data_IF_872814914022
#
_entry.id   IF_872814914022
#
_cell.length_a   1.000
_cell.length_b   1.000
_cell.length_c   1.000
_cell.angle_alpha   90.00
_cell.angle_beta   90.00
_cell.angle_gamma   90.00
#
_symmetry.space_group_name_H-M   'P 1'
#
loop_
_entity.id
_entity.type
_entity.pdbx_description
1 polymer ?
#
# COMPACT_ATOMS: atom_id res chain seq x y z
N UNK A 1 -17.45 -5.24 -15.76
CA UNK A 1 -18.07 -4.82 -15.08
C UNK A 1 -17.72 -4.31 -13.50
N UNK A 2 -17.73 -3.68 -12.79
CA UNK A 2 -17.52 -3.61 -11.45
C UNK A 2 -18.43 -4.28 -10.45
N UNK A 3 -19.68 -4.67 -10.89
CA UNK A 3 -20.40 -5.63 -10.07
C UNK A 3 -20.60 -4.92 -8.37
N UNK A 4 -20.19 -5.90 -7.65
CA UNK A 4 -20.32 -5.62 -6.02
C UNK A 4 -19.75 -4.54 -5.52
N UNK A 5 -18.78 -4.05 -6.60
CA UNK A 5 -17.62 -2.89 -6.04
C UNK A 5 -18.01 -1.50 -6.62
N UNK A 6 -19.32 -1.37 -7.18
CA UNK A 6 -19.62 -0.20 -7.75
C UNK A 6 -20.09 0.97 -6.69
N UNK A 7 -20.96 0.44 -5.64
CA UNK A 7 -20.86 1.50 -4.45
C UNK A 7 -19.45 2.19 -3.61
N UNK A 8 -18.89 0.95 -3.96
CA UNK A 8 -17.30 1.77 -3.11
C UNK A 8 -16.46 2.67 -4.42
N UNK A 9 -16.98 1.92 -5.41
CA UNK A 9 -16.30 3.12 -6.55
C UNK A 9 -17.07 4.12 -6.74
N UNK A 10 -18.00 4.65 -6.41
CA UNK A 10 -18.57 5.63 -6.51
C UNK A 10 -18.30 6.71 -5.24
N UNK A 11 -18.10 6.23 -4.32
CA UNK A 11 -17.67 6.84 -2.81
C UNK A 11 -16.08 7.75 -3.30
N UNK A 12 -15.51 6.42 -4.14
CA UNK A 12 -13.68 6.89 -4.16
C UNK A 12 -13.97 7.43 -5.39
N UNK A 13 -14.84 7.76 -6.06
CA UNK A 13 -15.13 8.51 -7.56
C UNK A 13 -15.33 10.27 -7.10
N UNK A 14 -16.37 9.81 -6.05
CA UNK A 14 -16.78 11.62 -5.33
C UNK A 14 -15.23 11.90 -4.59
N UNK A 15 -14.91 11.19 -4.06
CA UNK A 15 -13.85 11.37 -2.70
C UNK A 15 -12.68 12.05 -4.14
N UNK A 16 -12.16 11.11 -5.02
CA UNK A 16 -11.36 11.95 -5.81
C UNK A 16 -11.49 13.34 -7.04
N UNK A 17 -12.76 13.21 -7.49
CA UNK A 17 -13.14 14.16 -7.74
C UNK A 17 -13.62 15.76 -7.40
N UNK A 18 -14.06 15.36 -6.13
CA UNK A 18 -14.75 16.56 -5.34
C UNK A 18 -14.33 17.20 -4.31
N UNK A 19 -13.99 18.19 -3.50
CA UNK A 19 -14.14 18.27 -2.48
C UNK A 19 -15.25 18.39 -1.58
N UNK A 20 -15.29 17.11 -0.94
CA UNK A 20 -16.63 16.44 -0.78
C UNK A 20 -16.84 16.92 1.17
N UNK A 21 -18.14 17.76 1.01
CA UNK A 21 -18.92 18.77 2.22
C UNK A 21 -19.69 17.84 3.47
N UNK A 22 -20.26 16.43 2.40
CA UNK A 22 -21.15 15.07 3.00
C UNK A 22 -20.74 13.57 2.76
N UNK A 23 -19.56 13.17 3.18
CA UNK A 23 -18.89 11.86 2.62
C UNK A 23 -20.45 11.01 2.54
N UNK A 24 -21.34 11.06 3.31
CA UNK A 24 -22.54 10.04 3.85
C UNK A 24 -23.31 10.56 2.33
N UNK A 25 -23.18 11.15 1.93
CA UNK A 25 -24.59 11.54 1.14
C UNK A 25 -23.88 11.52 -0.76
N UNK A 26 -22.81 10.73 -0.99
CA UNK A 26 -22.55 10.87 -2.50
C UNK A 26 -23.29 10.85 -3.36
N UNK A 27 -24.41 10.70 -3.44
CA UNK A 27 -25.16 10.88 -4.50
C UNK A 27 -25.32 12.01 -4.87
N UNK A 28 -25.93 13.08 -3.31
CA UNK A 28 -25.89 14.23 -3.59
C UNK A 28 -24.96 15.06 -3.50
N UNK A 29 -23.82 14.97 -3.45
CA UNK A 29 -22.46 15.58 -3.89
C UNK A 29 -22.47 15.35 -5.07
N UNK A 30 -22.54 14.60 -5.61
CA UNK A 30 -22.14 13.91 -7.59
C UNK A 30 -23.37 15.09 -8.19
N UNK A 31 -24.54 15.06 -7.70
CA UNK A 31 -25.69 16.13 -7.78
C UNK A 31 -25.57 17.17 -8.13
N UNK A 32 -24.77 17.74 -6.81
CA UNK A 32 -24.62 18.80 -6.62
C UNK A 32 -23.15 19.79 -7.27
N UNK A 33 -22.46 18.54 -7.27
CA UNK A 33 -20.87 19.26 -8.11
C UNK A 33 -21.20 18.91 -9.82
N UNK A 34 -22.83 18.72 -10.17
CA UNK A 34 -22.87 18.42 -11.07
C UNK A 34 -23.95 19.32 -12.11
N UNK A 35 -23.67 19.78 -13.45
CA UNK A 35 -24.85 20.47 -13.92
C UNK A 35 -25.22 19.98 -15.01
N UNK A 36 -26.87 20.16 -14.95
CA UNK A 36 -27.28 19.04 -16.09
C UNK A 36 -26.77 19.14 -17.75
N UNK A 37 -26.36 20.08 -18.29
CA UNK A 37 -25.54 20.98 -18.95
C UNK A 37 -24.14 19.38 -19.52
N UNK A 38 -23.16 19.25 -18.34
CA UNK A 38 -22.37 18.71 -18.67
C UNK A 38 -22.69 17.00 -17.59
N UNK A 39 -23.44 16.31 -18.53
CA UNK A 39 -24.27 15.30 -18.02
C UNK A 39 -23.49 14.33 -18.71
N UNK A 40 -23.32 14.29 -20.55
CA UNK A 40 -22.20 13.53 -21.45
C UNK A 40 -20.83 13.34 -20.51
N UNK A 41 -20.43 14.81 -20.28
CA UNK A 41 -19.01 14.60 -19.92
C UNK A 41 -18.94 14.21 -18.41
N UNK A 42 -19.73 14.28 -17.34
CA UNK A 42 -19.83 13.16 -16.79
C UNK A 42 -20.12 12.07 -16.86
N UNK A 43 -20.80 11.27 -17.69
CA UNK A 43 -20.67 9.75 -17.59
C UNK A 43 -19.63 9.43 -18.32
N UNK A 44 -19.23 10.26 -19.08
CA UNK A 44 -18.00 9.96 -19.80
C UNK A 44 -16.41 9.34 -18.81
N UNK A 45 -16.30 10.67 -18.01
CA UNK A 45 -15.68 10.92 -16.76
C UNK A 45 -15.83 9.84 -16.26
N UNK A 46 -16.63 9.11 -15.45
CA UNK A 46 -17.23 8.39 -15.05
C UNK A 46 -17.11 6.71 -15.61
N UNK A 47 -17.21 6.47 -16.53
CA UNK A 47 -16.70 5.78 -17.25
C UNK A 47 -15.23 5.24 -17.64
N UNK A 48 -14.37 6.43 -18.03
CA UNK A 48 -13.06 6.48 -17.78
C UNK A 48 -12.41 5.74 -16.49
N UNK A 49 -13.03 6.76 -15.69
CA UNK A 49 -12.59 6.47 -14.06
C UNK A 49 -12.69 5.12 -13.68
N UNK A 50 -14.07 4.29 -14.18
CA UNK A 50 -14.61 2.84 -13.79
C UNK A 50 -13.49 1.88 -14.36
N UNK A 51 -12.73 2.30 -15.69
CA UNK A 51 -11.81 1.70 -16.56
C UNK A 51 -10.87 1.50 -15.20
N UNK A 52 -10.25 2.79 -14.87
CA UNK A 52 -9.12 3.05 -14.02
C UNK A 52 -9.21 1.98 -12.82
N UNK A 53 -10.24 2.14 -12.20
CA UNK A 53 -10.95 1.24 -10.78
C UNK A 53 -10.66 0.17 -11.10
N UNK A 54 -11.16 -0.30 -12.15
CA UNK A 54 -11.00 -1.70 -12.72
C UNK A 54 -9.67 -2.56 -12.78
N UNK A 55 -8.67 -1.45 -13.29
CA UNK A 55 -6.83 -1.44 -13.34
C UNK A 55 -6.39 -2.07 -11.98
N UNK A 56 -6.91 -1.02 -10.59
CA UNK A 56 -6.56 -1.09 -9.17
C UNK A 56 -6.93 -2.16 -8.58
N UNK A 57 -8.50 -2.54 -8.91
CA UNK A 57 -8.81 -3.52 -8.41
C UNK A 57 -8.73 -5.23 -8.65
N UNK A 58 -7.39 -5.09 -9.85
CA UNK A 58 -7.37 -6.17 -10.95
C UNK A 58 -6.00 -5.92 -11.63
N UNK A 59 -4.62 -5.52 -10.75
CA UNK A 59 -3.44 -4.83 -11.90
C UNK A 59 -3.33 -5.81 -12.65
N UNK A 60 -3.17 -7.08 -12.65
CA UNK A 60 -2.55 -7.90 -13.37
C UNK A 60 -4.50 -8.53 -14.21
N UNK A 61 -4.68 -8.33 -15.64
CA UNK A 61 -5.52 -8.76 -16.70
C UNK A 61 -4.90 -10.39 -16.87
N UNK A 62 -5.74 -11.37 -16.69
CA UNK A 62 -5.20 -12.55 -17.01
C UNK A 62 -4.89 -12.60 -18.85
N UNK A 63 -3.80 -13.13 -18.75
CA UNK A 63 -3.18 -13.16 -20.13
C UNK A 63 -2.37 -12.09 -20.81
N UNK A 64 -1.88 -11.00 -19.87
CA UNK A 64 -1.30 -10.27 -19.83
C UNK A 64 0.31 -10.38 -18.88
N UNK A 65 0.76 -11.55 -19.14
CA UNK A 65 2.33 -11.59 -18.17
C UNK A 65 3.17 -10.44 -18.42
N UNK A 66 3.29 -9.55 -18.83
CA UNK A 66 4.03 -9.11 -19.00
C UNK A 66 4.47 -7.23 -18.12
N UNK A 67 3.59 -7.21 -17.43
CA UNK A 67 2.72 -6.06 -16.81
C UNK A 67 2.78 -6.63 -15.18
N UNK A 68 2.79 -8.17 -15.16
CA UNK A 68 2.60 -8.53 -13.57
C UNK A 68 3.87 -8.18 -12.80
N UNK A 69 5.21 -7.56 -13.35
CA UNK A 69 6.12 -7.52 -12.51
C UNK A 69 6.49 -5.93 -12.00
N UNK A 70 5.87 -5.48 -12.63
CA UNK A 70 5.56 -3.51 -12.68
C UNK A 70 5.70 -3.45 -11.06
N UNK A 71 6.52 -2.06 -10.63
CA UNK A 71 6.14 -1.49 -9.08
C UNK A 71 4.55 -1.08 -9.37
N UNK A 72 3.87 -0.80 -10.28
CA UNK A 72 2.18 -0.66 -10.35
C UNK A 72 1.73 -1.69 -10.21
N UNK A 73 1.90 -3.03 -10.26
CA UNK A 73 1.12 -4.42 -10.00
C UNK A 73 1.36 -4.58 -8.46
N UNK A 74 2.96 -4.62 -8.06
CA UNK A 74 3.17 -4.85 -7.00
C UNK A 74 2.52 -3.79 -5.89
N UNK A 75 2.27 -2.69 -5.89
CA UNK A 75 1.78 -2.01 -4.89
C UNK A 75 0.42 -2.22 -5.09
N UNK A 76 -0.50 -1.93 -5.72
CA UNK A 76 -2.09 -1.99 -6.34
C UNK A 76 -2.48 -3.13 -5.49
N UNK A 77 -1.50 -4.75 -6.14
CA UNK A 77 -2.16 -6.37 -5.12
C UNK A 77 -1.30 -6.34 -3.57
N UNK A 78 -0.65 -5.76 -3.19
CA UNK A 78 -0.01 -5.27 -1.72
C UNK A 78 -1.65 -4.63 -1.11
N UNK A 79 -2.15 -3.75 -1.91
CA UNK A 79 -3.16 -2.70 -0.96
C UNK A 79 -4.48 -3.47 -1.26
N UNK A 80 -4.82 -4.48 -2.24
CA UNK A 80 -5.97 -5.08 -2.68
C UNK A 80 -5.77 -6.20 -1.10
N UNK A 81 -4.85 -7.13 -1.12
CA UNK A 81 -4.61 -8.11 -0.36
C UNK A 81 -4.51 -7.90 0.98
N UNK A 82 -3.94 -6.55 1.71
CA UNK A 82 -4.04 -6.45 2.77
C UNK A 82 -5.71 -5.40 2.79
N UNK A 83 -6.19 -5.29 2.43
CA UNK A 83 -7.83 -4.48 2.23
C UNK A 83 -7.57 -3.27 2.44
N UNK A 84 -6.48 -2.28 1.95
CA UNK A 84 -5.83 -0.58 2.69
C UNK A 84 -7.14 -0.25 1.59
N UNK A 85 -8.10 0.21 1.21
CA UNK A 85 -8.87 0.99 0.64
C UNK A 85 -9.00 2.66 0.33
N UNK A 86 -8.18 3.32 1.43
CA UNK A 86 -8.36 4.12 1.21
C UNK A 86 -7.51 5.17 0.92
N UNK A 87 -6.22 4.78 0.47
CA UNK A 87 -5.70 5.34 -0.92
C UNK A 87 -6.23 5.26 -2.25
N UNK A 88 -7.19 4.41 -2.43
CA UNK A 88 -7.44 4.29 -3.78
C UNK A 88 -8.35 5.88 -4.43
N UNK A 89 -8.68 7.02 -3.61
CA UNK A 89 -9.08 8.10 -4.24
C UNK A 89 -7.84 8.83 -4.94
N UNK A 90 -7.25 8.81 -4.00
CA UNK A 90 -5.34 8.98 -4.67
C UNK A 90 -4.82 8.58 -5.49
N UNK A 91 -4.66 7.16 -5.66
CA UNK A 91 -4.05 5.95 -6.53
C UNK A 91 -4.91 6.71 -8.10
N UNK A 92 -6.07 7.05 -8.13
CA UNK A 92 -7.04 6.64 -9.09
C UNK A 92 -7.01 8.17 -9.57
N UNK A 93 -6.51 8.58 -8.97
CA UNK A 93 -6.15 10.29 -9.45
C UNK A 93 -4.51 10.18 -10.00
N UNK A 94 -3.67 9.44 -9.27
CA UNK A 94 -2.02 9.41 -10.16
C UNK A 94 -2.37 8.47 -11.17
N UNK A 95 -3.35 7.92 -11.02
CA UNK A 95 -3.23 7.00 -12.58
C UNK A 95 -4.03 7.72 -13.76
N UNK A 96 -5.09 8.97 -13.40
CA UNK A 96 -5.62 9.39 -14.23
C UNK A 96 -4.23 10.54 -14.65
N UNK A 97 -3.65 11.01 -13.77
CA UNK A 97 -2.21 12.32 -14.46
C UNK A 97 -1.46 11.32 -15.50
N UNK A 98 -0.88 9.80 -15.18
CA UNK A 98 -0.24 9.26 -15.80
C UNK A 98 -0.62 8.93 -17.01
N UNK A 99 -1.90 8.59 -17.01
CA UNK A 99 -2.60 8.00 -18.33
C UNK A 99 -3.09 9.41 -19.38
N UNK A 100 -3.25 10.53 -18.32
CA UNK A 100 -3.23 11.95 -19.41
C UNK A 100 -1.38 12.32 -19.68
N UNK A 101 -0.54 11.32 -19.51
CA UNK A 101 0.93 11.90 -19.72
C UNK A 101 1.51 13.20 -18.69
N UNK A 102 0.53 13.43 -18.17
CA UNK A 102 1.03 14.82 -17.25
C UNK A 102 2.36 13.75 -15.89
N UNK A 103 2.14 13.19 -15.94
CA UNK A 103 2.95 12.33 -14.88
C UNK A 103 3.74 10.73 -15.53
N UNK A 104 4.95 11.33 -15.36
CA UNK A 104 6.42 10.49 -16.31
C UNK A 104 6.08 9.23 -15.25
N UNK A 105 6.42 8.02 -15.92
CA UNK A 105 6.25 6.78 -15.68
C UNK A 105 7.15 6.17 -14.30
N UNK A 106 8.47 6.76 -14.51
CA UNK A 106 9.11 7.03 -13.34
C UNK A 106 8.88 7.63 -11.95
N UNK A 107 8.09 8.76 -12.18
CA UNK A 107 7.78 9.54 -11.25
C UNK A 107 6.91 9.06 -10.49
N UNK A 108 5.49 8.20 -11.27
CA UNK A 108 4.38 7.50 -10.90
C UNK A 108 5.13 6.22 -9.93
N UNK A 109 5.50 5.67 -10.20
CA UNK A 109 6.48 4.29 -9.80
C UNK A 109 7.22 4.60 -8.48
N UNK A 110 7.18 5.96 -8.20
CA UNK A 110 8.13 6.35 -7.07
C UNK A 110 7.03 7.05 -6.12
N UNK A 111 6.14 7.46 -6.71
CA UNK A 111 5.08 7.88 -5.79
C UNK A 111 4.32 6.84 -5.47
N UNK A 112 4.19 5.46 -5.96
CA UNK A 112 3.23 4.73 -5.94
C UNK A 112 4.59 3.88 -4.33
N UNK A 113 5.71 3.87 -4.48
CA UNK A 113 6.66 3.31 -3.98
C UNK A 113 6.42 4.09 -2.20
N UNK A 114 6.66 5.50 -2.52
CA UNK A 114 6.37 5.98 -1.42
C UNK A 114 5.40 5.86 -0.55
N UNK A 115 3.75 5.63 -1.28
CA UNK A 115 2.87 5.66 -0.74
C UNK A 115 2.62 4.11 0.45
N UNK A 116 3.40 3.69 -0.59
CA UNK A 116 3.67 1.68 -0.13
C UNK A 116 4.64 2.15 1.04
N UNK A 117 6.22 2.13 1.17
CA UNK A 117 6.91 3.07 2.47
C UNK A 117 5.94 3.59 3.68
N UNK A 118 4.91 4.12 3.07
CA UNK A 118 4.41 5.18 4.21
C UNK A 118 3.55 4.50 4.75
N UNK A 119 2.59 3.41 4.06
CA UNK A 119 1.56 2.97 4.73
C UNK A 119 2.34 1.23 5.46
N UNK A 120 3.93 0.99 4.99
CA UNK A 120 4.48 -0.13 6.15
C UNK A 120 4.68 0.54 7.40
N UNK A 121 5.51 1.69 7.31
CA UNK A 121 5.50 2.73 8.60
C UNK A 121 4.25 3.10 9.17
N UNK A 122 3.56 3.49 9.20
CA UNK A 122 2.54 3.81 9.68
C UNK A 122 1.61 2.93 10.28
N UNK A 123 0.89 2.08 9.19
CA UNK A 123 0.40 0.82 9.74
C UNK A 123 0.78 -0.71 10.14
N UNK A 124 1.90 -1.13 9.75
CA UNK A 124 2.31 -2.41 9.77
C UNK A 124 3.40 -1.74 10.93
N UNK A 125 4.51 -1.21 11.13
CA UNK A 125 5.19 -0.32 11.98
C UNK A 125 4.77 0.37 13.35
N UNK A 126 4.37 1.35 12.96
CA UNK A 126 3.38 2.40 14.09
C UNK A 126 2.08 1.76 14.16
N UNK A 127 1.75 0.69 14.07
CA UNK A 127 0.21 0.08 14.38
C UNK A 127 -1.16 1.34 14.67
N UNK A 128 -1.11 1.93 13.69
CA UNK A 128 -2.19 3.12 13.15
C UNK A 128 -2.71 2.85 12.35
N UNK A 129 -4.01 3.05 12.64
CA UNK A 129 -4.88 3.39 12.15
C UNK A 129 -5.49 3.80 10.78
N UNK A 130 -6.01 3.12 9.98
CA UNK A 130 -5.63 3.79 8.14
C UNK A 130 -6.74 4.93 7.93
N UNK A 131 -8.18 4.81 9.32
CA UNK A 131 -8.93 5.79 8.66
C UNK A 131 -8.44 7.13 9.71
N UNK A 132 -7.28 7.29 10.37
CA UNK A 132 -7.05 8.71 10.92
C UNK A 132 -6.22 9.04 9.90
N UNK A 133 -6.23 8.83 8.59
CA UNK A 133 -5.46 8.94 6.91
C UNK A 133 -6.81 10.01 5.94
N UNK A 134 -7.92 9.51 6.66
CA UNK A 134 -9.30 9.89 5.63
C UNK A 134 -8.89 11.80 5.60
N UNK A 135 -8.97 12.46 6.61
CA UNK A 135 -8.82 13.73 6.22
C UNK A 135 -7.75 14.22 5.62
N UNK A 136 -6.65 13.84 4.64
CA UNK A 136 -5.41 14.22 4.46
C UNK A 136 -5.77 13.15 2.82
N UNK A 137 -5.98 11.79 2.69
CA UNK A 137 -6.82 11.70 1.36
C UNK A 137 -8.06 12.43 0.72
N UNK A 138 -8.56 13.14 1.74
CA UNK A 138 -9.87 13.72 0.86
C UNK A 138 -9.34 14.94 0.48
N UNK A 139 -8.19 15.85 1.11
CA UNK A 139 -8.10 16.81 0.98
C UNK A 139 -7.26 16.63 -0.51
N UNK A 140 -6.13 15.66 -0.66
CA UNK A 140 -5.16 15.70 -1.59
C UNK A 140 -5.72 14.84 -3.19
N UNK A 141 -6.68 13.74 -2.78
CA UNK A 141 -7.20 13.23 -4.19
C UNK A 141 -7.75 14.22 -4.94
N UNK A 142 -8.78 15.26 -4.82
CA UNK A 142 -9.35 16.02 -5.44
C UNK A 142 -8.29 17.11 -6.13
N UNK A 143 -7.05 17.50 -5.12
CA UNK A 143 -6.42 18.37 -5.64
C UNK A 143 -5.50 17.76 -6.76
N UNK A 144 -4.98 16.53 -6.39
CA UNK A 144 -4.01 15.67 -7.27
C UNK A 144 -5.06 15.21 -8.81
N UNK A 145 -6.34 15.22 -8.63
CA UNK A 145 -6.88 15.21 -9.75
C UNK A 145 -7.35 16.57 -10.66
N UNK A 146 -7.70 17.48 -10.17
CA UNK A 146 -8.07 18.71 -10.79
C UNK A 146 -7.02 19.70 -11.30
N UNK A 147 -5.55 19.60 -9.98
CA UNK A 147 -4.84 20.15 -10.30
C UNK A 147 -3.22 19.73 -9.92
N UNK A 148 -2.74 18.74 -10.58
CA UNK A 148 -1.86 18.27 -10.85
C UNK A 148 -0.09 18.82 -10.88
N UNK A 149 0.58 18.80 -9.80
CA UNK A 149 1.89 19.65 -10.06
C UNK A 149 2.37 19.35 -8.68
N UNK A 150 4.10 19.36 -9.28
CA UNK A 150 4.84 18.76 -8.40
C UNK A 150 4.77 19.42 -6.69
N UNK A 151 4.19 20.28 -7.07
CA UNK A 151 4.16 21.47 -5.27
C UNK A 151 3.12 20.83 -4.49
N UNK A 152 2.36 20.67 -5.32
CA UNK A 152 0.70 19.68 -4.60
C UNK A 152 1.05 17.83 -4.05
N UNK A 153 1.93 17.49 -5.10
CA UNK A 153 2.52 16.14 -4.97
C UNK A 153 3.11 16.65 -3.47
N UNK A 154 4.32 16.80 -3.32
CA UNK A 154 5.33 17.22 -2.17
C UNK A 154 4.75 17.49 -1.32
N UNK A 155 3.30 18.46 -1.31
CA UNK A 155 2.55 18.62 0.02
C UNK A 155 1.70 17.58 0.48
N UNK A 156 1.10 16.79 -0.35
CA UNK A 156 0.52 15.21 0.10
C UNK A 156 1.53 14.27 0.69
N UNK A 157 2.77 14.67 0.45
CA UNK A 157 3.98 13.13 0.68
C UNK A 157 4.61 14.18 2.17
N UNK A 158 4.33 15.58 2.28
CA UNK A 158 4.66 15.85 3.77
C UNK A 158 3.34 15.74 4.61
N UNK A 159 2.21 15.60 4.22
CA UNK A 159 0.94 15.20 4.89
C UNK A 159 0.97 14.17 5.48
N UNK A 160 1.19 13.11 4.95
CA UNK A 160 1.74 11.58 4.87
C UNK A 160 2.71 11.39 6.45
N UNK A 161 3.79 12.34 5.91
CA UNK A 161 5.20 12.11 6.70
C UNK A 161 4.83 12.63 7.58
N UNK A 162 4.21 13.71 8.26
CA UNK A 162 3.76 14.13 9.95
C UNK A 162 2.86 13.20 10.32
N UNK A 163 2.02 12.47 9.90
CA UNK A 163 1.36 11.37 9.82
C UNK A 163 1.79 9.91 11.15
N UNK A 164 3.55 10.15 10.52
CA UNK A 164 4.18 8.91 10.78
C UNK A 164 4.26 8.92 12.22
N UNK A 165 4.91 7.68 13.62
CA UNK A 165 4.96 8.21 14.47
C UNK A 165 6.56 8.62 14.74
N UNK A 166 6.72 9.54 15.79
CA UNK A 166 8.08 9.69 16.02
C UNK A 166 8.88 8.48 16.16
N UNK A 167 10.40 8.65 15.54
CA UNK A 167 11.44 7.81 15.73
C UNK A 167 11.68 7.27 17.03
N UNK A 168 11.17 7.51 18.21
CA UNK A 168 11.65 7.28 19.21
C UNK A 168 10.10 5.83 19.39
N UNK A 169 9.27 6.00 19.07
CA UNK A 169 7.72 5.04 19.12
C UNK A 169 7.71 4.34 18.19
N UNK A 170 8.25 4.37 16.79
CA UNK A 170 8.91 3.71 15.48
C UNK A 170 10.00 2.87 15.58
N UNK A 171 11.58 2.96 16.66
CA UNK A 171 12.38 2.50 17.03
C UNK A 171 11.86 1.03 17.85
N UNK A 172 10.80 1.84 18.80
CA UNK A 172 10.71 0.98 20.11
C UNK A 172 9.47 -0.46 19.56
N UNK A 173 8.32 -0.15 18.22
CA UNK A 173 7.87 -0.55 17.74
C UNK A 173 8.14 -1.62 16.73
N UNK A 174 9.39 -1.35 16.31
CA UNK A 174 10.47 -1.70 14.99
C UNK A 174 10.88 -3.15 15.82
N UNK A 175 11.78 -2.52 17.01
CA UNK A 175 12.55 -4.02 18.07
C UNK A 175 11.79 -4.50 18.80
N UNK A 176 10.18 -4.33 18.99
CA UNK A 176 9.45 -5.03 19.17
C UNK A 176 8.74 -6.48 18.10
N UNK A 177 8.76 -6.09 17.07
CA UNK A 177 8.53 -6.84 16.24
C UNK A 177 9.40 -8.31 16.33
N UNK A 178 8.24 -9.45 16.07
CA UNK A 178 9.16 -10.93 16.45
C UNK A 178 7.95 -12.12 15.99
N UNK A 179 8.45 -12.98 16.00
CA UNK A 179 7.71 -14.41 15.23
C UNK A 179 8.77 -15.48 15.90
N UNK A 180 7.75 -16.91 16.58
CA UNK A 180 8.26 -17.63 16.87
C UNK A 180 7.04 -18.36 17.21
N UNK A 181 7.44 -20.04 16.77
CA UNK A 181 6.51 -21.09 17.00
C UNK A 181 6.81 -21.58 18.60
N UNK A 182 7.42 -21.15 19.25
CA UNK A 182 8.02 -21.69 20.76
C UNK A 182 7.16 -20.78 21.80
N UNK A 183 7.14 -19.64 21.42
CA UNK A 183 6.81 -18.17 21.99
C UNK A 183 5.01 -17.92 22.16
N UNK A 184 4.11 -18.39 22.90
CA UNK A 184 3.03 -18.03 22.45
C UNK A 184 2.68 -16.43 22.10
N UNK A 185 3.61 -15.41 22.54
CA UNK A 185 3.06 -14.09 22.27
C UNK A 185 3.64 -14.01 20.81
N UNK A 186 4.61 -14.56 20.20
CA UNK A 186 5.00 -14.06 19.10
C UNK A 186 4.59 -15.21 17.72
N UNK A 187 3.30 -16.59 18.42
CA UNK A 187 3.03 -17.15 17.59
C UNK A 187 1.84 -16.81 16.86
N UNK A 188 1.13 -15.89 16.77
CA UNK A 188 -0.02 -15.28 15.86
C UNK A 188 0.57 -15.56 14.82
N UNK A 189 -0.71 -15.96 13.56
CA UNK A 189 -0.45 -15.98 11.90
C UNK A 189 0.18 -14.36 11.81
N UNK A 190 -0.41 -13.54 12.43
CA UNK A 190 -0.66 -12.04 11.98
C UNK A 190 1.02 -11.57 12.42
N UNK A 191 1.58 -11.71 13.49
CA UNK A 191 2.81 -11.39 13.33
C UNK A 191 4.07 -12.22 12.63
N UNK A 192 3.53 -13.01 12.34
CA UNK A 192 4.48 -13.47 11.06
C UNK A 192 4.31 -12.90 9.74
N UNK A 193 3.21 -12.59 9.71
CA UNK A 193 2.60 -11.63 8.16
C UNK A 193 3.70 -10.55 8.51
N UNK A 194 3.18 -9.55 10.07
CA UNK A 194 3.96 -8.45 9.86
C UNK A 194 5.40 -8.75 9.43
N UNK A 195 6.57 -9.27 10.06
CA UNK A 195 7.61 -9.43 10.17
C UNK A 195 8.01 -10.12 8.75
N UNK A 196 7.54 -10.47 7.98
CA UNK A 196 7.62 -11.28 6.61
C UNK A 196 7.81 -9.99 6.01
N UNK A 197 6.65 -9.20 5.86
CA UNK A 197 6.37 -7.65 5.03
C UNK A 197 7.75 -6.58 5.41
N UNK A 198 7.82 -6.83 6.81
CA UNK A 198 9.26 -5.84 7.17
C UNK A 198 10.46 -6.21 6.67
N UNK A 199 11.08 -7.71 6.84
CA UNK A 199 11.93 -8.34 6.17
C UNK A 199 11.52 -8.29 4.83
N UNK A 200 10.78 -8.41 4.14
CA UNK A 200 10.64 -8.33 2.68
C UNK A 200 11.20 -7.21 2.06
N UNK A 201 10.45 -5.81 2.66
CA UNK A 201 10.59 -4.78 2.71
C UNK A 201 11.82 -4.13 2.62
N UNK A 202 12.53 -4.62 3.87
CA UNK A 202 14.09 -4.69 4.14
C UNK A 202 14.98 -4.88 2.97
N UNK A 203 14.90 -6.21 2.58
CA UNK A 203 15.46 -7.06 1.43
C UNK A 203 15.66 -6.09 0.28
N UNK A 204 14.42 -6.08 -0.08
CA UNK A 204 14.15 -5.39 -1.42
C UNK A 204 14.86 -3.55 -1.32
N UNK A 205 15.13 -2.98 -0.26
CA UNK A 205 15.82 -2.01 -0.11
C UNK A 205 17.13 -2.53 -0.43
N UNK A 206 17.79 -3.25 0.67
CA UNK A 206 19.10 -3.63 0.80
C UNK A 206 19.65 -4.62 -0.34
N UNK A 207 19.22 -5.29 -1.66
CA UNK A 207 19.57 -6.26 -2.93
C UNK A 207 19.36 -5.31 -3.81
N UNK A 208 18.59 -3.98 -3.42
CA UNK A 208 18.07 -2.85 -4.77
C UNK A 208 17.54 -3.99 -5.87
N UNK A 209 16.50 -4.82 -5.48
CA UNK A 209 15.63 -5.76 -6.25
C UNK A 209 13.95 -5.68 -6.03
N UNK A 210 13.80 -5.31 -7.22
CA UNK A 210 11.74 -4.92 -7.27
C UNK A 210 11.18 -5.93 -6.95
N UNK A 211 11.65 -7.72 -6.69
CA UNK A 211 11.16 -8.97 -6.17
C UNK A 211 12.05 -9.47 -5.76
N UNK A 212 11.66 -9.97 -4.41
CA UNK A 212 12.24 -11.27 -3.95
C UNK A 212 11.43 -12.45 -4.08
N UNK A 213 11.63 -13.96 -4.47
CA UNK A 213 11.58 -14.78 -4.20
C UNK A 213 10.94 -15.39 -3.15
N UNK A 214 9.65 -16.46 -3.48
CA UNK A 214 9.42 -17.34 -1.54
C UNK A 214 10.42 -17.46 -0.97
N UNK A 215 9.77 -17.14 0.75
CA UNK A 215 11.21 -17.11 1.26
C UNK A 215 10.67 -17.31 2.73
N UNK A 216 11.57 -18.43 3.55
CA UNK A 216 10.47 -18.47 5.13
C UNK A 216 11.29 -17.39 5.91
N UNK A 217 10.82 -17.26 6.98
CA UNK A 217 11.38 -16.36 8.09
C UNK A 217 12.67 -17.47 9.08
N UNK A 218 13.67 -17.28 9.40
CA UNK A 218 15.28 -17.80 10.05
C UNK A 218 15.13 -17.19 10.59
N UNK A 219 15.42 -17.94 12.06
CA UNK A 219 15.95 -17.95 13.31
C UNK A 219 17.82 -17.83 13.18
N UNK A 220 18.35 -16.77 13.07
CA UNK A 220 20.04 -16.97 13.53
C UNK A 220 20.58 -17.43 14.71
N UNK A 221 19.76 -17.25 15.88
CA UNK A 221 19.79 -18.11 17.36
C UNK A 221 19.09 -18.70 17.36
N UNK A 222 18.84 -20.03 17.65
CA UNK A 222 17.33 -20.94 17.86
C UNK A 222 16.44 -20.15 19.08
N UNK A 223 15.05 -20.00 18.76
CA UNK A 223 14.52 -19.16 19.57
C UNK A 223 13.47 -20.26 20.74
N UNK A 224 14.22 -21.30 20.60
CA UNK A 224 13.16 -22.10 21.54
C UNK A 224 14.07 -22.15 23.04
N UNK A 225 15.09 -21.19 23.09
CA UNK A 225 16.42 -21.27 24.17
C UNK A 225 15.80 -19.63 24.58
N UNK A 226 15.90 -18.89 23.85
CA UNK A 226 15.32 -17.64 24.38
C UNK A 226 14.54 -16.85 23.79
N UNK A 227 13.27 -16.19 24.50
CA UNK A 227 12.25 -15.40 23.91
C UNK A 227 12.70 -13.97 23.15
N UNK A 228 13.79 -13.57 23.31
CA UNK A 228 14.58 -12.60 22.84
C UNK A 228 14.83 -12.93 21.84
N UNK A 229 15.34 -14.25 21.04
CA UNK A 229 15.45 -14.30 19.47
C UNK A 229 14.62 -14.69 18.78
N UNK A 230 13.00 -14.41 19.26
CA UNK A 230 11.80 -14.12 18.50
C UNK A 230 11.56 -13.10 17.71
N UNK A 231 12.54 -11.61 18.23
CA UNK A 231 12.46 -10.48 17.81
C UNK A 231 12.88 -10.36 16.65
N UNK A 232 12.87 -9.52 15.94
CA UNK A 232 13.05 -8.99 14.18
C UNK A 232 14.70 -9.22 14.09
N UNK A 233 15.26 -8.65 14.90
CA UNK A 233 17.04 -8.34 15.21
C UNK A 233 17.40 -9.89 15.04
N UNK A 234 16.94 -10.73 15.31
CA UNK A 234 17.37 -12.44 15.08
C UNK A 234 16.95 -12.77 13.87
N UNK A 235 15.78 -12.47 12.70
CA UNK A 235 15.18 -12.78 11.88
C UNK A 235 16.11 -12.46 10.93
N UNK A 236 16.12 -13.32 9.77
CA UNK A 236 16.26 -13.49 8.01
C UNK A 236 15.43 -13.89 7.27
N UNK A 237 15.14 -13.45 6.37
CA UNK A 237 14.65 -13.95 4.98
C UNK A 237 15.45 -14.75 4.19
N UNK A 238 15.00 -16.38 4.44
CA UNK A 238 16.12 -17.62 3.91
C UNK A 238 15.21 -17.65 2.74
N UNK A 239 15.93 -17.91 1.25
CA UNK A 239 15.06 -18.54 0.35
C UNK A 239 15.02 -20.33 0.63
N UNK A 240 13.61 -20.70 0.15
CA UNK A 240 13.27 -22.13 0.61
C UNK A 240 14.08 -22.92 0.38
N UNK A 241 14.68 -23.37 -0.95
CA UNK A 241 16.12 -23.84 -1.24
C UNK A 241 17.38 -23.98 -0.47
N UNK A 242 17.72 -22.61 0.58
CA UNK A 242 18.59 -22.76 0.65
C UNK A 242 18.33 -23.06 2.59
N UNK A 243 17.29 -22.96 2.84
CA UNK A 243 17.05 -23.40 3.94
C UNK A 243 16.62 -24.98 4.21
N UNK A 244 16.06 -25.63 3.32
CA UNK A 244 15.70 -26.91 3.18
C UNK A 244 17.14 -27.60 2.85
N UNK A 245 18.69 -27.18 2.61
CA UNK A 245 19.66 -27.28 2.72
C UNK A 245 20.64 -27.21 4.05
N UNK A 246 19.62 -26.61 4.51
CA UNK A 246 20.87 -25.64 5.96
C UNK A 246 20.32 -26.93 6.89
N UNK A 247 19.02 -27.84 7.01
CA UNK A 247 18.69 -28.28 7.64
C UNK A 247 18.78 -28.19 9.58
N UNK A 248 18.35 -27.47 10.21
CA UNK A 248 18.69 -27.37 11.63
C UNK A 248 20.21 -27.11 12.14
N UNK A 249 21.15 -26.48 11.03
CA UNK A 249 22.38 -26.09 11.18
C UNK A 249 22.20 -25.09 11.31
N UNK A 250 23.52 -24.51 12.43
CA UNK A 250 23.09 -23.23 13.10
C UNK A 250 24.51 -22.07 11.32
N UNK A 251 24.21 -20.89 11.68
CA UNK A 251 24.66 -20.18 10.14
C UNK A 251 25.96 -20.05 9.94
N UNK A 252 27.08 -20.97 11.35
CA UNK A 252 27.96 -20.71 11.81
C UNK A 252 28.90 -22.32 11.15
N UNK A 253 28.03 -23.08 10.70
CA UNK A 253 27.84 -24.18 10.48
C UNK A 253 28.02 -24.80 8.88
#
# INVERSE_FOLDING_TARGET
>A
SLGKNAKRFFKHYATHKYNLSNRSKIYEEIKRNSRPADVNLLLSDILLKARYYKKILNPCEKGEDKNCNSVEYEVLNFFNVKKAEQFRPVILSLLHQKEENRIAEQHYNDYMKYIYNFFICYNVIGEDKSNKLEDVIYKYAPILENNYNEQNMKSFMDSLFKRLPNVDVFTKNLMTLGWSNHTQFYSEQKNKERVKLVLETIEKYVSRRTEIGDFSIEHILPDAENEANALIGNLLPLEEELNNKCDNKTITE
#
